data_IF_683613158436
#
_entry.id   IF_683613158436
#
_cell.length_a   1.000
_cell.length_b   1.000
_cell.length_c   1.000
_cell.angle_alpha   90.00
_cell.angle_beta   90.00
_cell.angle_gamma   90.00
#
_symmetry.space_group_name_H-M   'P 1'
#
loop_
_entity.id
_entity.type
_entity.pdbx_description
1 polymer ?
#
# COMPACT_ATOMS: atom_id res chain seq x y z
N UNK A 1 0.72 18.35 9.96
CA UNK A 1 -0.97 18.03 9.67
C UNK A 1 -0.39 17.07 8.19
N UNK A 2 -0.85 16.07 8.36
CA UNK A 2 -1.28 14.82 7.49
C UNK A 2 -1.92 15.01 5.67
N UNK A 3 -1.27 14.95 4.87
CA UNK A 3 -2.16 15.43 3.37
C UNK A 3 -1.88 14.13 2.51
N UNK A 4 -3.19 13.95 1.98
CA UNK A 4 -3.55 12.74 1.11
C UNK A 4 -3.58 13.15 -0.70
N UNK A 5 -3.27 11.98 -1.05
CA UNK A 5 -2.64 11.86 -2.45
C UNK A 5 -3.11 11.42 -3.84
N UNK A 6 -3.69 11.41 -4.30
CA UNK A 6 -4.45 10.31 -5.26
C UNK A 6 -3.24 10.17 -6.68
N UNK A 7 -2.67 11.29 -7.10
CA UNK A 7 -1.80 11.34 -8.14
C UNK A 7 -0.66 12.11 -7.99
N UNK A 8 0.39 12.12 -6.84
CA UNK A 8 1.10 12.76 -6.01
C UNK A 8 2.52 12.39 -6.99
N UNK A 9 3.55 12.58 -7.25
CA UNK A 9 4.36 11.53 -7.92
C UNK A 9 5.39 11.36 -6.99
N UNK A 10 5.93 9.76 -6.71
CA UNK A 10 6.97 9.20 -5.93
C UNK A 10 8.51 9.01 -6.57
N UNK A 11 9.61 10.12 -6.09
CA UNK A 11 10.35 9.49 -6.49
C UNK A 11 10.83 7.80 -5.64
N UNK A 12 11.40 6.92 -6.28
CA UNK A 12 12.06 6.13 -6.02
C UNK A 12 12.61 5.71 -4.96
N UNK A 13 13.55 6.97 -4.83
CA UNK A 13 14.61 7.26 -3.35
C UNK A 13 13.46 7.30 -1.94
N UNK A 14 12.25 8.23 -2.49
CA UNK A 14 10.78 8.45 -1.80
C UNK A 14 10.25 7.17 -1.27
N UNK A 15 10.09 6.49 -2.55
CA UNK A 15 9.49 5.02 -1.95
C UNK A 15 10.47 4.06 -0.94
N UNK A 16 11.36 3.93 -1.53
CA UNK A 16 12.18 3.34 -0.46
C UNK A 16 12.72 3.57 0.87
N UNK A 17 12.75 5.17 1.05
CA UNK A 17 12.77 5.53 2.15
C UNK A 17 11.27 5.08 3.51
N UNK A 18 9.93 5.25 2.56
CA UNK A 18 8.69 5.31 3.92
C UNK A 18 8.73 3.63 3.72
N UNK A 19 9.22 2.26 2.82
CA UNK A 19 8.97 1.21 2.91
C UNK A 19 10.36 0.88 4.10
N UNK A 20 11.60 1.45 4.15
CA UNK A 20 12.73 1.20 5.11
C UNK A 20 12.18 1.50 6.27
N UNK A 21 11.29 2.75 6.90
CA UNK A 21 11.02 3.49 7.62
C UNK A 21 9.07 2.99 8.36
N UNK A 22 8.61 2.27 7.28
CA UNK A 22 7.41 1.29 7.42
C UNK A 22 7.63 0.47 8.20
N UNK A 23 8.93 -0.47 8.21
CA UNK A 23 9.36 -1.99 8.47
C UNK A 23 8.40 -3.25 7.61
N UNK A 24 8.26 -2.84 7.04
CA UNK A 24 7.21 -3.76 5.83
C UNK A 24 8.59 -4.33 5.15
N UNK A 25 8.48 -5.32 4.67
CA UNK A 25 9.85 -6.44 3.99
C UNK A 25 9.26 -6.38 2.95
N UNK A 26 10.34 -5.55 2.22
CA UNK A 26 10.53 -5.09 0.76
C UNK A 26 12.39 -5.16 0.37
N UNK A 27 12.30 -5.25 -1.02
CA UNK A 27 13.46 -5.57 -1.52
C UNK A 27 14.59 -3.98 -1.64
N UNK A 28 14.10 -3.28 -0.49
CA UNK A 28 15.42 -1.71 -0.29
C UNK A 28 16.23 -1.93 -0.70
N UNK A 29 17.25 -2.64 -0.44
CA UNK A 29 18.54 -2.93 -1.42
C UNK A 29 18.69 -2.60 -2.41
N UNK A 30 17.93 -3.33 -3.69
CA UNK A 30 17.31 -3.04 -5.01
C UNK A 30 16.74 -2.03 -5.52
N UNK A 31 17.52 -1.33 -5.80
CA UNK A 31 16.61 0.17 -6.20
C UNK A 31 15.82 0.09 -7.63
N UNK A 32 16.63 -1.03 -8.53
CA UNK A 32 16.29 -1.43 -9.61
C UNK A 32 14.74 -1.95 -9.90
N UNK A 33 14.94 -3.16 -8.72
CA UNK A 33 13.44 -3.71 -8.70
C UNK A 33 12.54 -2.31 -8.07
N UNK A 34 13.02 -2.15 -6.91
CA UNK A 34 11.85 -0.98 -6.38
C UNK A 34 11.43 0.04 -7.89
N UNK A 35 12.37 0.41 -8.64
CA UNK A 35 11.74 1.20 -9.72
C UNK A 35 11.10 0.68 -10.44
N UNK A 36 11.03 -0.71 -11.13
CA UNK A 36 10.32 -1.62 -11.62
C UNK A 36 8.88 -1.41 -10.85
N UNK A 37 8.90 -2.40 -9.71
CA UNK A 37 7.72 -2.38 -8.86
C UNK A 37 6.86 -0.56 -8.85
N UNK A 38 7.49 0.40 -8.69
CA UNK A 38 6.89 1.85 -8.51
C UNK A 38 6.32 2.04 -10.18
N UNK A 39 6.90 1.99 -10.96
CA UNK A 39 6.28 2.39 -12.28
C UNK A 39 5.60 1.25 -12.70
N UNK A 40 5.45 0.24 -12.88
CA UNK A 40 4.12 -0.82 -13.17
C UNK A 40 2.86 -1.11 -12.47
N UNK A 41 3.19 0.10 -11.25
CA UNK A 41 2.11 0.64 -10.63
C UNK A 41 1.19 0.93 -11.05
N UNK A 42 -0.33 0.98 -11.38
CA UNK A 42 -1.20 2.27 -11.53
C UNK A 42 -2.05 2.72 -10.71
N UNK A 43 -1.99 2.19 -9.49
CA UNK A 43 -2.88 2.50 -8.30
C UNK A 43 -2.05 2.73 -7.41
N UNK A 44 -1.46 4.49 -6.71
CA UNK A 44 -0.87 4.74 -5.87
C UNK A 44 -1.57 6.56 -5.09
N UNK A 45 -1.83 5.82 -3.78
CA UNK A 45 -2.28 6.47 -3.03
C UNK A 45 -1.22 6.66 -1.88
N UNK A 46 -0.72 8.19 -1.58
CA UNK A 46 0.22 8.30 -0.47
C UNK A 46 -0.48 9.61 0.34
N UNK A 47 0.44 10.06 1.45
CA UNK A 47 0.18 10.69 2.40
C UNK A 47 1.50 11.27 3.15
N UNK A 48 1.40 12.38 2.96
CA UNK A 48 2.62 13.06 3.06
C UNK A 48 2.22 14.24 4.02
N UNK A 49 3.27 14.30 5.32
CA UNK A 49 3.97 15.52 5.99
C UNK A 49 4.57 16.18 5.06
N UNK A 50 4.02 17.51 4.92
CA UNK A 50 4.83 18.61 3.94
C UNK A 50 5.51 17.68 3.10
N UNK A 51 6.73 17.94 3.05
CA UNK A 51 7.56 17.52 1.40
C UNK A 51 7.84 15.90 2.15
N UNK A 52 7.45 15.39 2.60
CA UNK A 52 7.72 13.85 3.28
C UNK A 52 6.76 12.71 3.25
N UNK A 53 7.05 12.03 2.08
CA UNK A 53 6.21 10.92 2.36
C UNK A 53 6.28 10.02 3.51
N UNK A 54 5.20 9.83 3.92
CA UNK A 54 4.85 9.36 5.50
C UNK A 54 3.94 7.97 5.51
N UNK A 55 3.61 7.91 4.14
CA UNK A 55 2.52 6.69 3.71
C UNK A 55 2.24 6.49 2.61
N UNK A 56 2.32 5.05 2.27
CA UNK A 56 2.22 4.73 1.04
C UNK A 56 0.66 3.43 0.42
N UNK A 57 -0.09 3.84 -0.23
CA UNK A 57 -0.78 2.39 -0.89
C UNK A 57 -0.55 2.21 -2.23
N UNK A 58 0.01 1.32 -2.86
CA UNK A 58 0.04 0.60 -3.91
C UNK A 58 -0.52 -0.43 -4.50
N UNK A 59 -0.84 -0.34 -5.43
CA UNK A 59 -1.94 -1.77 -6.03
C UNK A 59 -1.77 -1.68 -7.96
N UNK A 60 -2.04 -2.31 -8.58
CA UNK A 60 -2.63 -2.85 -9.45
C UNK A 60 -4.11 -3.12 -9.86
N UNK A 61 -4.62 -2.55 -10.63
CA UNK A 61 -5.69 -2.76 -10.96
C UNK A 61 -6.60 -2.53 -12.48
N UNK A 62 -7.74 -2.93 -13.01
CA UNK A 62 -8.18 -2.66 -13.70
C UNK A 62 -9.28 -1.98 -14.07
N UNK A 63 -9.28 -1.24 -12.81
CA UNK A 63 -10.84 -0.27 -12.20
C UNK A 63 -12.28 -0.63 -12.38
N UNK A 64 -12.06 -1.93 -13.28
CA UNK A 64 -13.74 -2.77 -12.73
C UNK A 64 -14.01 -3.81 -12.17
N UNK A 65 -12.91 -4.67 -11.81
CA UNK A 65 -13.42 -5.92 -11.18
C UNK A 65 -12.28 -6.42 -10.00
N UNK A 66 -10.75 -6.11 -9.67
CA UNK A 66 -10.15 -6.20 -9.15
C UNK A 66 -8.93 -5.01 -8.90
N UNK A 67 -8.81 -5.03 -7.47
CA UNK A 67 -7.27 -4.43 -7.49
C UNK A 67 -6.80 -4.98 -6.19
N UNK A 68 -5.60 -5.26 -6.62
CA UNK A 68 -4.60 -6.49 -5.59
C UNK A 68 -3.82 -4.91 -5.30
N UNK A 69 -4.05 -4.55 -3.82
CA UNK A 69 -3.01 -4.08 -2.95
C UNK A 69 -1.28 -5.01 -2.14
N UNK A 70 -0.16 -4.48 -2.98
CA UNK A 70 0.96 -4.79 -2.92
C UNK A 70 1.70 -4.51 -1.85
N UNK A 71 1.30 -2.69 -1.57
CA UNK A 71 1.95 -2.56 -0.38
C UNK A 71 1.11 -1.15 0.54
N UNK A 72 0.79 -1.73 1.60
CA UNK A 72 0.36 -0.39 2.62
C UNK A 72 1.58 -0.70 3.54
N UNK A 73 2.25 0.45 3.04
CA UNK A 73 3.08 1.02 4.48
C UNK A 73 3.23 2.34 4.98
N UNK A 74 3.34 2.66 6.14
CA UNK A 74 3.12 3.73 7.17
C UNK A 74 4.66 4.14 8.01
N UNK A 75 5.33 5.12 7.64
CA UNK A 75 6.37 4.94 8.50
C UNK A 75 6.13 5.05 10.39
N UNK A 76 6.94 4.33 11.21
CA UNK A 76 6.78 4.33 12.15
C UNK A 76 6.16 5.01 12.79
N UNK A 77 6.40 6.49 12.75
CA UNK A 77 6.45 7.70 13.46
C UNK A 77 5.39 8.23 13.26
N UNK A 78 4.45 7.77 12.46
CA UNK A 78 3.05 7.89 12.00
C UNK A 78 2.50 6.77 12.22
N UNK A 79 2.26 6.12 12.65
CA UNK A 79 1.77 4.61 12.99
C UNK A 79 0.62 4.98 13.89
N UNK A 80 -0.53 4.63 14.12
CA UNK A 80 -1.64 4.51 15.04
C UNK A 80 -2.17 5.62 14.68
N UNK A 81 -2.12 6.32 13.79
CA UNK A 81 -2.95 7.46 13.59
C UNK A 81 -4.20 7.59 12.09
N UNK A 82 -4.36 6.30 12.02
CA UNK A 82 -5.49 6.34 11.06
C UNK A 82 -5.00 6.63 9.89
N UNK A 83 -3.43 6.66 9.50
CA UNK A 83 -3.53 6.92 8.18
C UNK A 83 -3.35 5.48 7.50
N UNK A 84 -3.20 4.62 7.31
CA UNK A 84 -3.51 3.54 7.11
C UNK A 84 -4.68 3.02 6.65
N UNK A 85 -5.76 3.19 7.92
CA UNK A 85 -7.16 3.12 7.50
C UNK A 85 -7.70 4.26 6.73
N UNK A 86 -7.28 5.81 6.74
CA UNK A 86 -7.23 6.61 5.69
C UNK A 86 -7.34 6.42 4.04
N UNK A 87 -6.11 5.81 3.71
CA UNK A 87 -5.36 5.40 2.63
C UNK A 87 -6.48 4.11 2.10
N UNK A 88 -7.36 3.31 2.85
CA UNK A 88 -7.42 1.78 2.26
C UNK A 88 -9.21 2.32 2.35
N UNK A 89 -9.72 3.15 2.83
CA UNK A 89 -10.89 4.49 2.70
C UNK A 89 -11.27 4.96 1.91
N UNK A 90 -10.07 6.08 0.94
CA UNK A 90 -9.42 6.43 -0.32
C UNK A 90 -9.63 5.50 -1.83
N UNK A 91 -9.01 4.66 -1.26
CA UNK A 91 -9.44 3.41 -1.88
C UNK A 91 -10.11 2.71 -2.20
N UNK A 92 -11.18 2.90 -1.98
CA UNK A 92 -12.50 2.17 -1.42
C UNK A 92 -13.52 3.38 -2.41
N UNK A 93 -13.72 4.52 -2.28
CA UNK A 93 -13.95 5.47 -2.51
C UNK A 93 -13.00 5.61 -4.32
N UNK A 94 -12.54 5.81 -4.39
CA UNK A 94 -11.89 5.86 -6.07
C UNK A 94 -12.21 4.82 -6.62
N UNK A 95 -11.80 3.39 -6.52
CA UNK A 95 -12.62 2.49 -7.01
C UNK A 95 -13.70 1.85 -7.20
N UNK A 96 -14.55 2.56 -6.26
CA UNK A 96 -16.01 2.17 -6.09
C UNK A 96 -16.04 0.88 -6.05
N UNK A 97 -17.70 0.23 -5.28
CA UNK A 97 -17.91 -0.61 -4.81
C UNK A 97 -17.93 -2.21 -5.71
N UNK A 98 -17.95 -2.24 -6.90
CA UNK A 98 -17.74 -2.93 -7.63
C UNK A 98 -16.36 -3.88 -8.07
N UNK A 99 -15.82 -3.19 -7.34
CA UNK A 99 -13.71 -3.35 -7.36
C UNK A 99 -13.50 -4.30 -5.93
N UNK A 100 -13.82 -5.31 -6.31
CA UNK A 100 -12.97 -6.41 -5.26
C UNK A 100 -11.40 -5.89 -4.78
N UNK A 101 -10.82 -5.05 -3.43
CA UNK A 101 -10.16 -4.96 -2.84
C UNK A 101 -9.57 -6.24 -2.67
N UNK A 102 -8.16 -6.82 -2.90
CA UNK A 102 -7.41 -8.17 -2.50
C UNK A 102 -6.20 -7.33 -1.68
N UNK A 103 -5.62 -8.40 -0.71
CA UNK A 103 -4.32 -8.00 -0.10
C UNK A 103 -3.91 -9.18 0.36
N UNK A 104 -2.49 -9.45 0.62
CA UNK A 104 -1.95 -10.67 1.51
C UNK A 104 -1.12 -10.12 2.42
N UNK A 105 -1.76 -10.34 3.78
CA UNK A 105 -1.53 -9.48 4.98
C UNK A 105 0.35 -10.47 5.56
N UNK A 106 1.09 -9.23 6.01
CA UNK A 106 2.21 -10.05 6.69
C UNK A 106 1.77 -10.31 8.09
N UNK A 107 2.22 -11.97 8.30
CA UNK A 107 1.70 -12.63 9.65
C UNK A 107 1.46 -11.45 11.11
N UNK A 108 2.47 -10.54 11.45
CA UNK A 108 2.04 -9.38 12.30
C UNK A 108 0.98 -8.20 11.90
N UNK A 109 0.40 -8.26 10.84
CA UNK A 109 -0.80 -7.43 10.69
C UNK A 109 -2.13 -7.97 10.09
N UNK A 110 -2.27 -9.53 10.62
CA UNK A 110 -3.62 -10.47 10.35
C UNK A 110 -4.56 -9.43 11.20
N UNK A 111 -4.43 -9.01 12.34
CA UNK A 111 -5.52 -8.35 13.60
C UNK A 111 -5.57 -6.82 12.86
N UNK A 112 -5.41 -6.92 12.07
CA UNK A 112 -5.04 -5.25 11.80
C UNK A 112 -6.24 -4.64 10.64
N UNK A 113 -6.19 -6.12 9.43
CA UNK A 113 -6.92 -5.68 8.70
C UNK A 113 -8.74 -5.46 8.96
N UNK A 114 -9.27 -6.92 9.34
CA UNK A 114 -10.66 -7.29 9.67
C UNK A 114 -10.86 -5.61 10.60
N UNK A 115 -10.02 -5.08 11.47
CA UNK A 115 -10.62 -3.85 12.39
C UNK A 115 -10.97 -2.79 11.11
N UNK A 116 -10.42 -2.28 10.07
CA UNK A 116 -10.42 -1.32 9.30
C UNK A 116 -11.47 -1.84 8.18
N UNK A 117 -12.13 -3.20 8.16
CA UNK A 117 -13.42 -3.47 7.37
C UNK A 117 -12.93 -4.58 5.90
N UNK A 118 -11.74 -4.79 6.38
CA UNK A 118 -11.27 -6.02 5.32
C UNK A 118 -11.97 -7.32 5.77
N UNK A 119 -12.43 -8.47 4.88
CA UNK A 119 -12.33 -9.58 5.62
C UNK A 119 -11.57 -10.54 5.41
N UNK A 120 -11.10 -11.36 5.93
CA UNK A 120 -10.65 -12.92 5.40
C UNK A 120 -10.71 -13.70 4.24
N UNK A 121 -10.31 -13.62 3.31
CA UNK A 121 -10.42 -14.40 2.65
C UNK A 121 -10.08 -16.20 2.73
N UNK A 122 -11.02 -17.26 2.81
CA UNK A 122 -10.75 -18.52 3.03
C UNK A 122 -10.38 -19.35 1.27
N UNK A 123 -10.77 -18.73 0.33
CA UNK A 123 -10.19 -19.11 -1.20
C UNK A 123 -9.05 -18.52 -2.13
N UNK A 124 -8.03 -18.01 -1.00
CA UNK A 124 -7.23 -17.53 -2.17
C UNK A 124 -5.77 -18.47 -1.81
N UNK A 125 -5.06 -18.19 -2.85
CA UNK A 125 -3.90 -19.38 -3.53
C UNK A 125 -2.96 -18.46 -4.32
N UNK A 126 -1.33 -18.78 -3.92
CA UNK A 126 -0.51 -18.42 -4.21
C UNK A 126 0.58 -18.72 -4.88
N UNK A 127 1.45 -18.29 -6.00
CA UNK A 127 2.59 -19.61 -6.48
C UNK A 127 3.99 -18.49 -5.71
N UNK A 128 4.42 -18.57 -4.50
CA UNK A 128 5.13 -18.03 -3.93
C UNK A 128 6.10 -17.43 -4.57
N UNK A 129 6.75 -16.20 -4.53
CA UNK A 129 8.52 -16.30 -5.21
C UNK A 129 9.49 -16.82 -4.70
N UNK A 130 10.41 -17.03 -5.55
CA UNK A 130 11.44 -17.69 -5.63
C UNK A 130 12.12 -17.04 -4.84
N UNK A 131 12.86 -16.89 -3.55
CA UNK A 131 13.76 -16.85 -3.05
C UNK A 131 13.81 -16.16 -1.51
#
# INVERSE_FOLDING_TARGET
>A
MVEYFSNKKVTVEEYKQVLIKSGIRRPTSDLKRLELMLNNSNFVLTAWDNDKLVGILRGMTDFSYACYLSDLAIDKEYQKRGIGKTLISMSRKILGEKVAIILLSAPSAMGYYPKIGLNKAENAFIIPRGE
#
